data_IF_132468664096
#
_entry.id   IF_132468664096
#
_cell.length_a   1.000
_cell.length_b   1.000
_cell.length_c   1.000
_cell.angle_alpha   90.00
_cell.angle_beta   90.00
_cell.angle_gamma   90.00
#
_symmetry.space_group_name_H-M   'P 1'
#
loop_
_entity.id
_entity.type
_entity.pdbx_description
1 polymer ?
#
# COMPACT_ATOMS: atom_id res chain seq x y z
N UNK A 1 -27.37 5.84 37.38
CA UNK A 1 -25.97 5.49 37.49
C UNK A 1 -25.43 4.62 36.53
N UNK A 2 -25.51 3.91 37.03
CA UNK A 2 -24.93 2.37 36.08
C UNK A 2 -25.07 2.51 34.68
N UNK A 3 -26.40 2.96 33.63
CA UNK A 3 -26.52 2.71 32.79
C UNK A 3 -25.51 3.67 32.04
N UNK A 4 -25.25 5.31 32.23
CA UNK A 4 -24.46 5.74 32.14
C UNK A 4 -23.04 5.51 31.84
N UNK A 5 -22.95 4.67 33.14
CA UNK A 5 -21.63 3.63 33.08
C UNK A 5 -21.10 3.28 32.51
N UNK A 6 -22.04 1.91 31.64
CA UNK A 6 -22.14 1.07 30.60
C UNK A 6 -22.09 1.78 29.36
N UNK A 7 -23.13 3.06 28.93
CA UNK A 7 -22.33 3.42 27.45
C UNK A 7 -21.36 4.17 27.59
N UNK A 8 -20.77 5.03 28.60
CA UNK A 8 -19.49 5.07 28.73
C UNK A 8 -18.28 4.74 28.34
N UNK A 9 -18.21 2.93 28.85
CA UNK A 9 -17.35 2.13 28.54
C UNK A 9 -17.47 1.67 27.45
N UNK A 10 -18.69 1.16 26.91
CA UNK A 10 -19.01 0.71 25.69
C UNK A 10 -18.34 1.77 24.38
N UNK A 11 -18.62 3.39 24.76
CA UNK A 11 -17.81 3.94 23.66
C UNK A 11 -16.67 4.15 23.71
N UNK A 12 -16.10 4.53 24.44
CA UNK A 12 -14.57 4.24 25.29
C UNK A 12 -14.17 2.56 24.40
N UNK A 13 -14.26 1.92 24.68
CA UNK A 13 -14.16 0.63 24.02
C UNK A 13 -14.60 0.30 22.59
N UNK A 14 -15.16 1.18 21.97
CA UNK A 14 -15.49 1.36 20.80
C UNK A 14 -14.64 2.15 19.67
N UNK A 15 -14.42 3.13 20.75
CA UNK A 15 -13.04 4.37 20.24
C UNK A 15 -11.66 3.80 20.30
N UNK A 16 -11.27 2.60 21.43
CA UNK A 16 -9.86 2.22 21.34
C UNK A 16 -9.88 1.05 20.25
N UNK A 17 -10.71 0.66 19.67
CA UNK A 17 -10.84 -0.68 18.91
C UNK A 17 -10.63 0.25 17.44
N UNK A 18 -11.31 1.04 17.39
CA UNK A 18 -11.29 2.38 16.19
C UNK A 18 -10.07 2.56 15.30
N UNK A 19 -8.87 3.16 16.35
CA UNK A 19 -7.77 3.57 16.56
C UNK A 19 -6.67 2.65 16.34
N UNK A 20 -7.05 1.67 17.12
CA UNK A 20 -6.53 0.22 16.79
C UNK A 20 -6.05 -0.11 15.26
N UNK A 21 -6.86 0.06 14.82
CA UNK A 21 -7.26 -0.52 13.49
C UNK A 21 -6.76 0.15 12.40
N UNK A 22 -6.59 1.89 12.61
CA UNK A 22 -5.88 2.37 11.57
C UNK A 22 -4.84 2.89 11.84
N UNK A 23 -3.82 2.16 12.87
CA UNK A 23 -2.18 1.97 12.32
C UNK A 23 -1.85 1.19 11.07
N UNK A 24 -2.33 0.34 10.95
CA UNK A 24 -1.96 -1.05 10.37
C UNK A 24 -2.05 -0.94 8.68
N UNK A 25 -3.21 0.06 8.23
CA UNK A 25 -3.91 -0.06 6.78
C UNK A 25 -3.33 1.63 6.29
N UNK A 26 -3.20 2.53 6.74
CA UNK A 26 -2.67 3.67 5.62
C UNK A 26 -1.52 3.72 5.97
N UNK A 27 -0.50 3.44 6.65
CA UNK A 27 0.55 4.11 6.75
C UNK A 27 1.88 2.79 6.25
N UNK A 28 2.84 2.92 5.60
CA UNK A 28 3.70 2.09 5.34
C UNK A 28 5.13 2.25 6.38
N UNK A 29 5.40 1.19 7.05
CA UNK A 29 6.82 1.02 7.83
C UNK A 29 7.74 1.51 6.93
N UNK A 30 8.97 2.22 7.79
CA UNK A 30 9.98 2.92 7.10
C UNK A 30 10.90 1.51 6.56
N UNK A 31 10.70 0.19 6.66
CA UNK A 31 11.32 -0.43 5.56
C UNK A 31 10.30 -0.40 4.35
N UNK A 32 9.35 -0.67 3.71
CA UNK A 32 8.14 -0.74 2.88
C UNK A 32 8.52 0.96 2.26
N UNK A 33 8.96 2.01 2.76
CA UNK A 33 9.07 3.52 2.22
C UNK A 33 10.24 3.14 1.29
N UNK A 34 11.85 2.50 2.36
CA UNK A 34 12.33 2.27 1.73
C UNK A 34 12.49 1.44 0.33
N UNK A 35 11.58 -0.02 0.46
CA UNK A 35 11.40 -0.76 -0.76
C UNK A 35 10.89 0.32 -1.92
N UNK A 36 9.90 0.45 -1.56
CA UNK A 36 9.05 2.27 -2.76
C UNK A 36 10.31 2.72 -3.38
N UNK A 37 10.72 3.26 -2.86
CA UNK A 37 12.17 4.51 -2.66
C UNK A 37 12.78 3.31 -4.06
N UNK A 38 13.46 2.57 -3.80
CA UNK A 38 14.58 1.45 -4.70
C UNK A 38 13.61 1.76 -5.89
N UNK A 39 12.24 0.75 -6.03
CA UNK A 39 11.46 0.61 -7.05
C UNK A 39 11.22 1.92 -8.16
N UNK A 40 10.62 2.74 -7.24
CA UNK A 40 10.88 4.31 -7.77
C UNK A 40 12.27 4.52 -9.21
N UNK A 41 13.45 4.42 -8.08
CA UNK A 41 15.11 4.60 -8.91
C UNK A 41 14.62 3.43 -10.29
N UNK A 42 14.37 2.55 -10.08
CA UNK A 42 14.54 1.42 -10.75
C UNK A 42 13.24 1.44 -11.65
N UNK A 43 12.29 2.39 -11.89
CA UNK A 43 11.15 2.91 -12.84
C UNK A 43 10.17 1.81 -12.61
N UNK A 44 10.17 1.21 -11.47
CA UNK A 44 9.19 -0.06 -11.79
C UNK A 44 8.00 0.50 -10.89
N UNK A 45 7.96 1.70 -10.42
CA UNK A 45 6.99 2.29 -10.03
C UNK A 45 5.29 2.20 -10.12
N UNK A 46 4.44 1.08 -9.96
CA UNK A 46 3.00 1.10 -10.34
C UNK A 46 2.07 2.33 -9.71
N UNK A 47 1.92 3.08 -10.38
CA UNK A 47 1.20 4.38 -9.65
C UNK A 47 -0.48 3.81 -10.07
N UNK A 48 -1.29 2.80 -9.09
CA UNK A 48 -2.60 2.68 -8.82
C UNK A 48 -3.48 3.87 -8.46
N UNK A 49 -3.01 4.48 -7.30
CA UNK A 49 -3.54 5.70 -7.02
C UNK A 49 -3.23 7.11 -6.80
N UNK A 50 -3.25 8.03 -7.42
CA UNK A 50 -2.23 9.48 -7.03
C UNK A 50 -2.55 9.65 -5.93
N UNK A 51 -1.45 9.80 -5.45
CA UNK A 51 -1.47 10.67 -3.78
C UNK A 51 -1.73 12.09 -3.80
N UNK A 52 -1.89 12.96 -4.69
CA UNK A 52 -2.49 14.13 -4.92
C UNK A 52 -3.85 14.69 -4.95
N UNK A 53 -4.20 13.20 -5.71
CA UNK A 53 -6.07 13.28 -5.91
C UNK A 53 -6.44 13.16 -4.35
N UNK A 54 -5.99 11.84 -3.86
CA UNK A 54 -6.17 10.71 -2.41
C UNK A 54 -6.21 12.02 -1.16
N UNK A 55 -5.34 13.24 -1.10
CA UNK A 55 -4.56 14.26 -0.36
C UNK A 55 -5.60 15.42 -0.88
N UNK A 56 -6.80 15.55 -1.89
CA UNK A 56 -7.66 16.39 -2.32
C UNK A 56 -8.54 15.93 -1.99
N UNK A 57 -9.11 14.67 -2.43
CA UNK A 57 -10.38 14.15 -1.53
C UNK A 57 -10.12 14.01 -0.43
N UNK A 58 -9.39 13.94 0.60
CA UNK A 58 -9.75 13.98 2.02
C UNK A 58 -9.80 14.84 2.54
N UNK A 59 -10.11 15.99 1.79
CA UNK A 59 -10.86 17.41 2.39
C UNK A 59 -12.47 17.06 2.78
N UNK A 60 -13.00 16.28 1.74
CA UNK A 60 -14.19 15.82 1.49
C UNK A 60 -14.69 14.97 2.61
N UNK A 61 -15.37 14.65 3.43
CA UNK A 61 -15.81 13.42 4.25
C UNK A 61 -15.62 12.21 3.62
N UNK A 62 -14.53 11.36 4.07
CA UNK A 62 -14.66 10.10 3.96
C UNK A 62 -13.85 9.67 2.52
N UNK A 63 -13.82 10.82 1.34
CA UNK A 63 -14.26 10.81 0.07
C UNK A 63 -12.64 10.36 -0.36
N UNK A 64 -11.47 10.89 0.49
CA UNK A 64 -10.01 9.96 0.18
C UNK A 64 -10.06 8.63 0.38
N UNK A 65 -10.72 8.21 1.53
CA UNK A 65 -10.79 6.68 1.90
C UNK A 65 -11.59 6.09 0.65
N UNK A 66 -12.29 6.33 0.39
CA UNK A 66 -13.33 6.33 -0.89
C UNK A 66 -12.41 5.54 -1.88
N UNK A 67 -12.01 6.55 -2.44
CA UNK A 67 -10.71 6.58 -3.58
C UNK A 67 -9.92 6.04 -2.85
N UNK A 68 -9.29 5.49 -1.80
CA UNK A 68 -8.02 4.17 -1.44
C UNK A 68 -8.54 3.37 -1.60
N UNK A 69 -10.35 2.81 -1.54
CA UNK A 69 -10.48 1.78 -1.03
C UNK A 69 -10.79 1.06 0.16
N UNK A 70 -9.86 2.24 1.18
CA UNK A 70 -10.64 2.08 2.45
C UNK A 70 -12.10 2.17 3.03
N UNK A 71 -13.28 1.64 2.74
CA UNK A 71 -14.47 1.51 2.65
C UNK A 71 -14.77 1.71 4.47
N UNK A 72 -14.63 0.94 4.96
CA UNK A 72 -14.56 0.69 6.49
C UNK A 72 -14.06 2.06 6.97
N UNK A 73 -13.44 2.78 7.14
CA UNK A 73 -12.30 4.11 7.64
C UNK A 73 -13.30 5.58 6.91
N UNK A 74 -13.97 5.05 5.64
CA UNK A 74 -14.59 6.32 4.75
C UNK A 74 -15.65 6.26 5.49
N UNK A 75 -16.63 4.89 6.03
CA UNK A 75 -17.67 5.44 6.99
C UNK A 75 -17.60 5.31 8.47
N UNK A 76 -16.69 4.88 9.17
CA UNK A 76 -16.74 5.37 10.67
C UNK A 76 -15.97 6.25 10.75
N UNK A 77 -15.08 7.49 9.79
CA UNK A 77 -14.57 8.52 10.16
C UNK A 77 -15.43 9.71 10.03
N UNK A 78 -17.03 9.43 9.03
CA UNK A 78 -17.51 10.65 8.85
C UNK A 78 -18.56 11.00 10.26
N UNK A 79 -18.68 10.72 11.03
CA UNK A 79 -18.79 11.10 12.68
C UNK A 79 -17.84 12.40 12.99
N UNK A 80 -16.98 12.05 12.93
CA UNK A 80 -15.29 12.39 13.60
C UNK A 80 -15.47 14.05 12.08
N UNK A 81 -15.80 13.70 11.05
CA UNK A 81 -15.36 14.59 10.24
C UNK A 81 -15.52 15.86 10.76
N UNK A 82 -16.18 16.57 11.70
CA UNK A 82 -16.68 17.92 11.95
C UNK A 82 -15.68 18.33 12.72
N UNK A 83 -15.18 17.65 13.26
CA UNK A 83 -14.32 17.79 14.66
C UNK A 83 -12.71 18.03 14.31
N UNK A 84 -12.30 17.22 13.21
CA UNK A 84 -10.43 17.01 13.11
C UNK A 84 -10.32 16.92 11.62
N UNK A 85 -11.40 16.24 11.16
CA UNK A 85 -11.66 15.69 9.94
C UNK A 85 -10.31 16.47 8.52
N UNK A 86 -11.06 17.64 8.51
CA UNK A 86 -10.45 18.14 7.36
C UNK A 86 -8.99 18.75 7.80
N UNK A 87 -8.05 18.04 9.22
CA UNK A 87 -7.07 18.34 9.46
C UNK A 87 -5.97 17.23 9.56
N UNK A 88 -6.70 16.52 9.55
CA UNK A 88 -5.56 15.05 9.22
C UNK A 88 -5.96 13.94 8.33
N UNK A 89 -7.22 13.92 7.46
CA UNK A 89 -7.89 12.94 6.05
C UNK A 89 -6.61 13.18 5.25
N UNK A 90 -6.62 14.21 4.77
CA UNK A 90 -5.99 14.59 3.79
C UNK A 90 -4.83 14.30 3.62
N UNK A 91 -3.77 13.76 4.81
CA UNK A 91 -2.36 13.12 4.88
C UNK A 91 -2.58 11.51 4.96
N UNK A 92 -3.82 11.43 6.09
CA UNK A 92 -3.81 9.61 5.96
C UNK A 92 -4.36 9.34 4.76
N UNK A 93 -5.00 9.81 4.41
CA UNK A 93 -5.40 9.24 2.53
C UNK A 93 -4.32 9.56 1.70
N UNK A 94 -3.34 10.49 1.54
CA UNK A 94 -2.08 10.57 1.14
C UNK A 94 -0.96 9.06 1.15
N UNK A 95 -1.05 8.96 2.58
CA UNK A 95 -0.46 8.05 3.03
C UNK A 95 -0.87 6.41 2.58
N UNK A 96 -2.20 6.78 2.57
CA UNK A 96 -3.12 5.16 2.13
C UNK A 96 -3.01 4.87 0.74
N UNK A 97 -2.67 5.97 -0.11
CA UNK A 97 -2.63 6.12 -1.75
C UNK A 97 -1.12 5.76 -2.35
N UNK A 98 -0.34 5.93 -1.02
CA UNK A 98 1.23 5.54 -1.60
C UNK A 98 1.23 3.94 -1.00
N UNK A 99 0.61 3.39 0.09
CA UNK A 99 0.73 2.30 0.69
C UNK A 99 -0.08 1.20 -0.26
N UNK A 100 -1.04 1.77 -0.98
CA UNK A 100 -1.62 1.14 -2.46
C UNK A 100 -0.57 1.31 -3.75
N UNK A 101 -0.13 2.26 -3.83
CA UNK A 101 1.01 2.18 -4.99
C UNK A 101 1.96 1.16 -4.38
N UNK A 102 2.72 0.96 -3.45
CA UNK A 102 3.10 0.31 -2.92
C UNK A 102 3.35 -1.27 -3.29
N UNK A 103 2.24 -1.57 -2.52
CA UNK A 103 1.64 -2.94 -2.76
C UNK A 103 1.33 -3.67 -4.39
N UNK A 104 0.64 -2.46 -4.91
CA UNK A 104 0.75 -2.90 -6.57
C UNK A 104 1.87 -3.11 -7.13
N UNK A 105 2.74 -2.26 -6.67
CA UNK A 105 4.56 -1.88 -7.57
C UNK A 105 4.63 -3.48 -6.73
N UNK A 106 5.16 -4.01 -5.77
CA UNK A 106 5.06 -5.53 -5.31
C UNK A 106 4.72 -6.14 -6.26
N UNK A 107 3.61 -6.53 -5.94
CA UNK A 107 3.06 -7.85 -6.57
C UNK A 107 3.18 -7.65 -8.24
N UNK A 108 3.21 -6.37 -9.31
CA UNK A 108 3.80 -6.35 -10.28
C UNK A 108 5.05 -6.48 -10.81
N UNK A 109 5.99 -6.53 -9.66
CA UNK A 109 7.53 -6.63 -9.87
C UNK A 109 7.37 -8.02 -9.73
N UNK A 110 6.97 -8.63 -8.51
CA UNK A 110 6.78 -10.28 -8.47
C UNK A 110 6.35 -11.07 -9.78
N UNK A 111 5.74 -10.30 -10.39
CA UNK A 111 4.95 -11.13 -11.47
C UNK A 111 5.83 -10.98 -12.43
N UNK A 112 6.50 -9.62 -12.54
CA UNK A 112 7.13 -9.46 -13.94
C UNK A 112 8.28 -10.45 -13.98
N UNK A 113 8.70 -10.66 -12.40
CA UNK A 113 10.19 -11.01 -12.05
C UNK A 113 9.78 -13.13 -12.68
N UNK A 114 8.43 -13.25 -12.10
CA UNK A 114 8.34 -15.00 -12.17
C UNK A 114 8.24 -15.06 -13.64
N UNK A 115 7.50 -14.09 -14.50
CA UNK A 115 7.99 -14.31 -15.74
C UNK A 115 8.80 -14.33 -16.60
N UNK A 116 9.66 -13.18 -16.50
CA UNK A 116 10.96 -13.01 -17.10
C UNK A 116 11.61 -14.53 -16.56
N UNK A 117 11.63 -14.81 -15.05
CA UNK A 117 12.25 -16.11 -15.04
C UNK A 117 11.94 -17.57 -16.10
N UNK A 118 10.88 -17.56 -15.94
CA UNK A 118 10.32 -18.84 -16.77
C UNK A 118 10.34 -18.76 -18.24
N UNK A 119 10.36 -17.73 -18.72
CA UNK A 119 11.20 -17.60 -20.54
C UNK A 119 12.79 -17.35 -20.25
N UNK A 120 13.12 -17.33 -19.46
CA UNK A 120 14.58 -17.55 -19.22
C UNK A 120 14.80 -19.26 -19.50
N UNK A 121 13.74 -20.13 -18.65
CA UNK A 121 14.16 -21.50 -18.24
C UNK A 121 13.64 -22.24 -19.72
N UNK A 122 12.54 -21.63 -20.29
CA UNK A 122 12.22 -22.17 -21.30
C UNK A 122 13.34 -21.78 -22.65
N UNK A 123 14.06 -20.77 -22.48
CA UNK A 123 15.03 -20.61 -23.82
C UNK A 123 16.35 -21.24 -23.55
N UNK A 124 16.51 -21.96 -22.33
CA UNK A 124 17.32 -23.11 -21.75
C UNK A 124 16.68 -24.18 -21.96
N UNK A 125 15.36 -25.11 -21.97
CA UNK A 125 14.75 -26.40 -22.12
C UNK A 125 15.44 -25.82 -23.91
N UNK A 126 15.30 -25.47 -24.39
CA UNK A 126 14.92 -24.95 -26.27
C UNK A 126 16.61 -24.82 -26.71
N UNK A 127 17.40 -25.15 -26.17
CA UNK A 127 19.03 -25.16 -26.54
C UNK A 127 19.26 -23.71 -26.58
N UNK A 128 18.79 -22.48 -26.29
CA UNK A 128 18.85 -21.39 -27.07
C UNK A 128 19.52 -20.42 -26.29
N UNK A 129 20.05 -21.64 -25.21
CA UNK A 129 20.85 -20.87 -24.41
C UNK A 129 22.00 -21.38 -23.53
N UNK A 130 23.29 -20.97 -23.15
CA UNK A 130 24.08 -22.17 -22.23
C UNK A 130 23.93 -22.19 -20.91
N UNK A 131 23.92 -23.23 -20.43
CA UNK A 131 23.84 -23.14 -18.46
C UNK A 131 24.60 -21.83 -18.18
N UNK A 132 26.03 -21.48 -18.34
CA UNK A 132 26.32 -20.27 -17.95
C UNK A 132 25.68 -18.82 -18.25
N UNK A 133 25.27 -18.75 -19.43
CA UNK A 133 24.17 -17.52 -19.96
C UNK A 133 22.73 -17.89 -19.13
N UNK A 134 22.67 -18.84 -18.77
CA UNK A 134 21.12 -18.63 -18.13
C UNK A 134 21.46 -18.45 -16.37
N UNK A 135 22.42 -18.85 -15.94
CA UNK A 135 22.96 -18.00 -14.57
C UNK A 135 23.31 -17.09 -14.51
N UNK A 136 23.51 -16.56 -15.32
CA UNK A 136 24.28 -14.59 -15.46
C UNK A 136 23.03 -13.92 -15.91
N UNK A 137 21.95 -14.42 -16.60
CA UNK A 137 21.02 -13.70 -16.98
C UNK A 137 19.44 -13.94 -15.94
N UNK A 138 19.64 -15.10 -15.15
CA UNK A 138 19.06 -15.09 -13.90
C UNK A 138 19.54 -14.13 -12.96
N UNK A 139 20.90 -13.87 -12.59
CA UNK A 139 21.32 -13.05 -11.61
C UNK A 139 20.70 -11.56 -11.64
N UNK A 140 20.98 -11.32 -13.25
CA UNK A 140 20.45 -9.57 -13.49
C UNK A 140 19.15 -9.81 -13.74
N UNK A 141 18.33 -10.72 -13.52
CA UNK A 141 16.73 -10.63 -13.52
C UNK A 141 16.42 -10.50 -12.23
N UNK A 142 16.86 -11.40 -11.06
CA UNK A 142 17.19 -11.29 -9.83
C UNK A 142 17.46 -9.56 -9.31
N UNK A 143 18.58 -8.90 -9.79
CA UNK A 143 19.32 -7.87 -9.40
C UNK A 143 18.18 -6.65 -9.68
N UNK A 144 17.63 -6.76 -10.81
CA UNK A 144 16.49 -5.99 -11.62
C UNK A 144 15.27 -5.63 -10.69
N UNK A 145 14.66 -6.65 -10.11
CA UNK A 145 13.53 -6.68 -9.43
C UNK A 145 13.85 -6.91 -7.49
N UNK A 146 14.96 -6.77 -7.07
CA UNK A 146 15.02 -6.73 -6.21
C UNK A 146 15.14 -5.77 -5.46
N UNK A 147 14.44 -5.54 -3.95
CA UNK A 147 14.19 -3.84 -3.35
C UNK A 147 15.06 -3.85 -2.10
N UNK A 148 16.57 -4.52 -2.65
CA UNK A 148 17.72 -3.98 -1.33
C UNK A 148 18.83 -4.55 -2.99
#
# INVERSE_FOLDING_TARGET
>A
MEYRMKSLVALTAALTCTLALQGCTTHLAEGQKRELAIYEEKGLLVKEKSVGTAAVLGIFPGAGYFYTGHYVLGVTTLPLYPFLGPLWMPFDAAASAKSRNYYATKMEAERNKARELRELDHRLEDKQLSYEQHIREQRTIEAKYAAY
#
